data_IF_083459940185
#
_entry.id   IF_083459940185
#
_cell.length_a   1.000
_cell.length_b   1.000
_cell.length_c   1.000
_cell.angle_alpha   90.00
_cell.angle_beta   90.00
_cell.angle_gamma   90.00
#
_symmetry.space_group_name_H-M   'P 1'
#
loop_
_entity.id
_entity.type
_entity.pdbx_description
1 polymer ?
#
# COMPACT_ATOMS: atom_id res chain seq x y z
N UNK A 1 -16.26 -0.94 -20.35
CA UNK A 1 -14.75 -0.31 -20.98
C UNK A 1 -14.13 0.83 -19.97
N UNK A 2 -15.32 1.74 -19.31
CA UNK A 2 -14.88 3.08 -18.78
C UNK A 2 -14.93 3.37 -17.24
N UNK A 3 -14.96 1.83 -16.40
CA UNK A 3 -14.99 1.97 -15.18
C UNK A 3 -13.91 1.72 -15.01
N UNK A 4 -13.08 1.25 -15.28
CA UNK A 4 -11.51 0.87 -14.73
C UNK A 4 -10.97 2.21 -14.98
N UNK A 5 -10.92 2.76 -15.70
CA UNK A 5 -10.07 4.31 -16.41
C UNK A 5 -10.27 5.39 -14.79
N UNK A 6 -11.92 5.29 -15.28
CA UNK A 6 -12.03 6.38 -13.75
C UNK A 6 -11.94 5.65 -12.38
N UNK A 7 -11.90 4.28 -11.66
CA UNK A 7 -11.48 3.83 -10.50
C UNK A 7 -9.49 4.36 -10.46
N UNK A 8 -9.06 3.91 -11.54
CA UNK A 8 -7.22 4.69 -11.32
C UNK A 8 -7.29 5.94 -11.21
N UNK A 9 -8.17 6.51 -12.02
CA UNK A 9 -7.93 8.33 -11.81
C UNK A 9 -8.41 8.80 -10.36
N UNK A 10 -9.20 7.93 -9.51
CA UNK A 10 -10.39 8.42 -8.69
C UNK A 10 -8.96 7.89 -7.23
N UNK A 11 -8.39 7.03 -7.33
CA UNK A 11 -7.06 6.69 -6.72
C UNK A 11 -6.05 7.77 -6.66
N UNK A 12 -5.56 7.47 -7.95
CA UNK A 12 -4.36 8.61 -8.15
C UNK A 12 -4.62 10.26 -7.21
N UNK A 13 -6.01 10.54 -7.22
CA UNK A 13 -6.57 11.79 -7.29
C UNK A 13 -6.84 11.91 -5.13
N UNK A 14 -7.09 11.08 -4.70
CA UNK A 14 -7.15 10.73 -3.39
C UNK A 14 -5.68 10.73 -2.69
N UNK A 15 -4.65 10.25 -3.62
CA UNK A 15 -3.32 9.71 -3.10
C UNK A 15 -2.60 11.75 -3.07
N UNK A 16 -3.04 11.83 -3.92
CA UNK A 16 -2.36 13.26 -3.95
C UNK A 16 -2.75 14.06 -3.12
N UNK A 17 -4.33 14.21 -2.93
CA UNK A 17 -4.72 15.04 -2.31
C UNK A 17 -4.37 14.74 -0.52
N UNK A 18 -4.29 13.41 -0.12
CA UNK A 18 -3.91 12.48 1.16
C UNK A 18 -2.09 13.33 1.52
N UNK A 19 -1.30 13.20 0.37
CA UNK A 19 -0.28 13.72 0.27
C UNK A 19 0.33 15.30 0.94
N UNK A 20 -0.51 15.89 -0.20
CA UNK A 20 -0.79 17.61 -0.22
C UNK A 20 -1.46 17.43 1.59
N UNK A 21 -2.06 17.37 2.08
CA UNK A 21 -2.62 17.65 3.64
C UNK A 21 -1.55 17.09 4.48
N UNK A 22 -0.94 15.94 4.50
CA UNK A 22 0.63 16.12 5.35
C UNK A 22 1.59 16.78 4.96
N UNK A 23 2.00 17.30 3.89
CA UNK A 23 2.87 18.19 3.35
C UNK A 23 2.54 19.41 4.14
N UNK A 24 1.37 19.88 3.51
CA UNK A 24 0.91 21.26 4.18
C UNK A 24 1.55 21.32 6.12
N UNK A 25 0.64 20.07 6.72
CA UNK A 25 1.05 20.20 7.79
C UNK A 25 2.48 19.83 8.33
N UNK A 26 3.01 19.44 7.63
CA UNK A 26 5.01 19.24 8.02
C UNK A 26 5.87 20.61 7.53
N UNK A 27 4.83 21.58 7.00
CA UNK A 27 5.29 22.86 6.52
C UNK A 27 5.09 23.77 7.55
N UNK A 28 3.98 23.58 8.03
CA UNK A 28 3.22 24.13 9.68
C UNK A 28 4.72 23.55 10.71
N UNK A 29 4.51 22.92 10.76
CA UNK A 29 4.90 22.25 11.73
C UNK A 29 6.30 22.54 11.95
N UNK A 30 6.80 22.46 10.75
CA UNK A 30 8.81 23.27 10.53
C UNK A 30 8.90 24.20 10.47
N UNK A 31 7.62 25.48 10.81
CA UNK A 31 8.16 26.63 10.71
C UNK A 31 7.76 27.26 12.46
N UNK A 32 7.09 25.92 13.01
CA UNK A 32 6.68 26.71 14.54
C UNK A 32 7.51 25.82 15.03
N UNK A 33 8.61 24.94 14.72
CA UNK A 33 9.51 24.04 15.49
C UNK A 33 10.84 24.83 14.96
N UNK A 34 10.97 25.96 13.83
CA UNK A 34 12.04 26.51 13.34
C UNK A 34 13.15 25.53 12.94
N UNK A 35 12.68 24.51 12.50
CA UNK A 35 13.60 23.04 11.80
C UNK A 35 13.55 23.98 10.27
N UNK A 36 14.70 23.79 9.52
CA UNK A 36 15.18 24.01 8.48
C UNK A 36 15.23 22.50 7.75
N UNK A 37 14.38 22.60 6.30
CA UNK A 37 14.84 21.36 5.88
C UNK A 37 14.41 21.39 4.47
N UNK A 38 15.45 20.90 3.61
CA UNK A 38 14.60 21.39 1.85
C UNK A 38 13.50 21.18 1.52
N UNK A 39 13.09 21.78 0.06
CA UNK A 39 12.12 21.70 -0.50
C UNK A 39 11.49 20.29 -0.70
N UNK A 40 10.63 19.77 -0.48
CA UNK A 40 9.69 18.27 -0.82
C UNK A 40 10.32 17.41 0.14
N UNK A 41 11.53 17.63 1.12
CA UNK A 41 12.20 16.62 2.08
C UNK A 41 11.52 17.09 3.28
N UNK A 42 10.85 16.01 3.78
CA UNK A 42 9.91 16.48 5.14
C UNK A 42 10.32 14.98 5.73
N UNK A 43 11.82 14.23 5.85
CA UNK A 43 12.35 13.57 6.43
C UNK A 43 12.94 13.51 7.98
N UNK A 44 12.99 14.93 8.40
CA UNK A 44 13.21 15.59 9.27
C UNK A 44 12.54 15.73 10.15
N UNK A 45 11.61 16.48 9.78
CA UNK A 45 10.28 16.63 11.21
C UNK A 45 9.29 15.60 10.82
N UNK A 46 9.48 14.31 9.99
CA UNK A 46 8.56 13.36 9.86
C UNK A 46 9.59 12.14 11.16
N UNK A 47 10.63 12.42 11.68
CA UNK A 47 11.51 11.96 12.34
C UNK A 47 11.69 12.31 13.88
N UNK A 48 11.81 13.72 13.67
CA UNK A 48 11.17 14.79 15.01
C UNK A 48 9.84 14.52 15.27
N UNK A 49 8.92 14.08 15.12
CA UNK A 49 7.16 13.83 15.33
C UNK A 49 7.30 12.45 15.47
N UNK A 50 8.02 11.61 14.95
CA UNK A 50 7.95 10.05 15.03
C UNK A 50 7.08 9.27 14.52
N UNK A 51 6.71 10.49 13.28
CA UNK A 51 5.25 9.63 12.53
C UNK A 51 6.16 9.02 11.14
N UNK A 52 5.56 7.79 10.52
CA UNK A 52 5.56 7.43 9.50
C UNK A 52 5.38 8.03 8.12
N UNK A 53 5.59 7.62 7.14
CA UNK A 53 5.55 8.36 5.98
C UNK A 53 4.01 7.93 5.50
N UNK A 54 3.51 8.62 4.73
CA UNK A 54 2.28 8.06 4.32
C UNK A 54 2.87 6.92 3.55
N UNK A 55 4.01 6.47 2.72
CA UNK A 55 4.13 5.49 1.70
C UNK A 55 3.96 4.31 2.51
N UNK A 56 4.52 3.85 3.87
CA UNK A 56 4.78 2.99 5.22
C UNK A 56 3.44 2.81 5.45
N UNK A 57 2.64 3.76 5.77
CA UNK A 57 1.26 4.08 6.68
C UNK A 57 0.11 3.15 5.38
N UNK A 58 0.59 3.62 4.17
CA UNK A 58 -0.36 2.45 3.15
C UNK A 58 0.06 1.13 2.91
N UNK A 59 1.20 0.91 2.76
CA UNK A 59 1.77 -0.55 2.99
C UNK A 59 1.36 -1.42 4.43
N UNK A 60 1.14 -0.93 5.32
CA UNK A 60 0.84 -1.91 6.58
C UNK A 60 -0.66 -1.80 6.60
N UNK A 61 -1.38 -0.45 5.88
CA UNK A 61 -3.12 -0.36 5.80
C UNK A 61 -3.11 -1.44 4.37
N UNK A 62 -2.34 -1.73 3.56
CA UNK A 62 -2.79 -2.70 2.37
C UNK A 62 -2.60 -4.29 3.05
N UNK A 63 -1.32 -4.52 3.92
CA UNK A 63 -0.91 -5.47 4.59
C UNK A 63 -1.90 -6.23 5.87
N UNK A 64 -2.59 -5.24 6.49
CA UNK A 64 -3.64 -5.07 7.41
C UNK A 64 -5.23 -5.49 6.76
N UNK A 65 -5.52 -4.82 5.68
CA UNK A 65 -6.66 -4.80 5.28
C UNK A 65 -6.88 -6.82 4.34
N UNK A 66 -5.45 -6.68 3.69
CA UNK A 66 -5.39 -8.30 3.41
C UNK A 66 -5.78 -9.43 4.77
N UNK A 67 -4.95 -9.04 5.70
CA UNK A 67 -4.94 -9.93 6.86
C UNK A 67 -6.31 -9.96 7.69
N UNK A 68 -7.30 -8.90 7.67
CA UNK A 68 -8.44 -8.56 8.20
C UNK A 68 -9.45 -9.20 7.16
N UNK A 69 -9.06 -9.55 5.63
CA UNK A 69 -9.87 -10.38 4.69
C UNK A 69 -9.70 -11.76 5.18
N UNK A 70 -8.90 -12.38 4.85
CA UNK A 70 -8.42 -13.75 5.70
C UNK A 70 -8.70 -14.27 6.62
N UNK A 71 -8.83 -13.24 7.74
CA UNK A 71 -8.94 -13.53 8.93
C UNK A 71 -10.52 -13.59 9.38
N UNK A 72 -11.55 -13.39 8.46
CA UNK A 72 -12.59 -13.03 8.44
C UNK A 72 -13.11 -12.10 9.23
N UNK A 73 -12.23 -10.64 9.79
CA UNK A 73 -13.04 -9.20 10.42
C UNK A 73 -13.72 -8.36 9.44
N UNK A 74 -13.73 -8.68 7.61
CA UNK A 74 -14.00 -8.11 7.10
C UNK A 74 -14.77 -9.34 5.96
N UNK A 75 -15.91 -9.42 6.17
CA UNK A 75 -17.33 -10.15 5.58
C UNK A 75 -17.50 -9.67 4.36
N UNK A 76 -16.96 -10.61 3.26
CA UNK A 76 -16.27 -10.00 1.53
C UNK A 76 -16.21 -11.18 1.06
N UNK A 77 -17.29 -12.17 0.84
CA UNK A 77 -16.70 -13.68 0.26
C UNK A 77 -16.15 -13.54 -1.24
N UNK A 78 -16.78 -12.41 -1.95
CA UNK A 78 -16.86 -12.04 -3.37
C UNK A 78 -15.27 -11.26 -3.36
N UNK A 79 -14.73 -10.95 -2.61
CA UNK A 79 -13.22 -10.24 -2.79
C UNK A 79 -12.56 -11.37 -2.22
N UNK A 80 -12.82 -12.02 -1.34
CA UNK A 80 -11.41 -12.96 -0.83
C UNK A 80 -11.30 -14.07 -1.76
N UNK A 81 -12.73 -14.52 -2.49
CA UNK A 81 -12.83 -15.32 -3.95
C UNK A 81 -11.59 -15.05 -4.97
N UNK A 82 -11.53 -13.70 -5.54
CA UNK A 82 -9.88 -12.85 -5.75
C UNK A 82 -8.50 -13.11 -4.76
N UNK A 83 -8.39 -13.80 -3.93
CA UNK A 83 -7.01 -13.90 -3.28
C UNK A 83 -7.01 -15.60 -3.48
N UNK A 84 -5.91 -15.27 -4.47
CA UNK A 84 -5.21 -16.71 -3.95
C UNK A 84 -3.94 -17.25 -3.40
N UNK A 85 -4.16 -18.47 -2.87
CA UNK A 85 -3.22 -18.66 -1.78
C UNK A 85 -2.42 -19.87 -2.78
N UNK A 86 -1.07 -19.41 -2.09
CA UNK A 86 0.05 -20.51 -2.75
C UNK A 86 0.19 -21.40 -1.73
N UNK A 87 -0.15 -22.37 -2.19
CA UNK A 87 0.27 -24.51 -1.24
C UNK A 87 1.87 -24.49 -1.70
N UNK A 88 2.42 -24.75 -0.64
CA UNK A 88 3.82 -25.28 -0.66
C UNK A 88 3.72 -26.35 -1.58
N UNK A 89 3.77 -27.06 -2.50
CA UNK A 89 3.73 -28.40 -2.47
C UNK A 89 5.17 -29.40 -2.31
N UNK A 90 6.72 -28.60 -2.26
CA UNK A 90 8.08 -28.72 -1.53
C UNK A 90 8.21 -27.72 -0.88
N UNK A 91 9.54 -28.23 -0.17
CA UNK A 91 9.71 -27.25 0.63
C UNK A 91 10.88 -26.34 -0.39
N UNK A 92 10.24 -25.63 -1.37
CA UNK A 92 10.57 -24.66 -1.83
C UNK A 92 11.25 -23.49 -1.33
N UNK A 93 12.57 -22.52 -1.95
CA UNK A 93 12.92 -21.30 -1.43
C UNK A 93 12.39 -20.45 -0.95
N UNK A 94 11.07 -20.41 -1.57
CA UNK A 94 10.22 -18.80 -1.86
C UNK A 94 9.01 -18.99 -0.82
N UNK A 95 9.03 -18.37 0.19
CA UNK A 95 8.36 -17.47 0.93
C UNK A 95 7.07 -16.70 0.19
N UNK A 96 6.36 -17.46 -0.62
CA UNK A 96 5.12 -16.58 -0.98
C UNK A 96 3.83 -17.28 -0.43
N UNK A 97 3.03 -16.59 0.12
CA UNK A 97 1.70 -17.11 0.17
C UNK A 97 1.15 -16.55 -0.38
N UNK A 98 1.10 -15.78 -1.13
CA UNK A 98 -0.51 -15.62 -2.36
C UNK A 98 0.30 -16.04 -3.85
N UNK A 99 -0.54 -16.50 -4.94
CA UNK A 99 -0.54 -16.51 -6.04
C UNK A 99 -0.81 -15.47 -7.07
N UNK A 100 -0.09 -14.45 -7.41
CA UNK A 100 -0.54 -13.28 -8.32
C UNK A 100 -0.14 -13.82 -9.73
N UNK A 101 -1.60 -13.45 -10.46
CA UNK A 101 -1.88 -13.47 -11.79
C UNK A 101 -0.87 -12.55 -12.42
N UNK A 102 -0.23 -13.23 -13.47
CA UNK A 102 0.31 -12.04 -14.47
C UNK A 102 -0.35 -11.53 -15.30
N UNK A 103 -0.24 -10.27 -15.44
CA UNK A 103 -1.11 -8.97 -16.24
C UNK A 103 0.16 -8.72 -17.16
N UNK A 104 -0.72 -8.69 -18.55
CA UNK A 104 -0.31 -8.27 -19.92
C UNK A 104 -0.41 -6.88 -19.71
N UNK A 105 -1.12 -6.00 -19.15
CA UNK A 105 -1.81 -4.58 -19.19
C UNK A 105 -1.25 -3.81 -17.81
N UNK A 106 -1.32 -2.55 -17.96
CA UNK A 106 -1.11 -1.59 -16.58
C UNK A 106 -2.29 -2.05 -15.66
N UNK A 107 -3.60 -2.08 -16.35
CA UNK A 107 -4.72 -1.83 -15.40
C UNK A 107 -4.34 -3.26 -14.46
N UNK A 108 -4.51 -4.75 -15.54
CA UNK A 108 -3.89 -5.54 -14.73
C UNK A 108 -3.13 -5.86 -13.80
N UNK A 109 -1.85 -5.12 -13.72
CA UNK A 109 -0.94 -5.03 -12.87
C UNK A 109 -1.31 -3.80 -11.43
N UNK A 110 -2.41 -3.12 -11.84
CA UNK A 110 -2.58 -2.02 -10.64
C UNK A 110 -3.67 -2.64 -9.97
N UNK A 111 -4.23 -4.03 -10.43
CA UNK A 111 -5.41 -4.34 -9.92
C UNK A 111 -5.40 -4.28 -8.57
N UNK A 112 -6.53 -3.74 -7.29
CA UNK A 112 -5.67 -3.17 -5.56
C UNK A 112 -5.54 -4.68 -5.11
N UNK A 113 -6.46 -5.94 -5.39
CA UNK A 113 -6.04 -7.13 -4.58
C UNK A 113 -4.80 -7.74 -5.15
N UNK A 114 -4.50 -8.23 -6.60
CA UNK A 114 -2.96 -8.20 -6.71
C UNK A 114 -1.92 -7.74 -6.48
N UNK A 115 -2.22 -6.46 -6.26
CA UNK A 115 -1.05 -5.19 -5.83
C UNK A 115 -0.79 -5.83 -4.45
N UNK A 116 -1.70 -5.72 -2.94
CA UNK A 116 -2.06 -6.49 -1.96
C UNK A 116 -1.38 -7.87 -1.92
N UNK A 117 -1.65 -8.41 -2.50
CA UNK A 117 -0.76 -9.89 -2.50
C UNK A 117 0.62 -9.89 -2.99
N UNK A 118 0.86 -9.40 -3.59
CA UNK A 118 2.30 -9.03 -4.24
C UNK A 118 3.61 -8.29 -3.12
N UNK A 119 2.77 -7.46 -2.48
CA UNK A 119 3.45 -6.40 -1.44
C UNK A 119 3.38 -7.51 -0.57
N UNK A 120 2.12 -8.32 0.21
CA UNK A 120 2.69 -9.25 1.27
C UNK A 120 3.99 -10.13 1.18
N UNK A 121 3.58 -10.81 -0.12
CA UNK A 121 4.74 -11.63 -0.72
C UNK A 121 6.24 -11.34 -0.93
N UNK A 122 6.79 -9.87 -1.08
CA UNK A 122 7.54 -8.75 -0.98
C UNK A 122 8.18 -9.30 0.84
N UNK A 123 7.17 -8.31 1.34
CA UNK A 123 7.70 -8.42 2.74
C UNK A 123 7.93 -9.21 3.62
N UNK A 124 7.10 -10.65 3.22
CA UNK A 124 7.98 -11.98 4.35
C UNK A 124 9.32 -12.62 3.51
N UNK A 125 9.75 -11.77 2.11
CA UNK A 125 10.74 -12.18 1.32
C UNK A 125 11.76 -11.30 2.27
N UNK A 126 11.64 -10.30 2.83
CA UNK A 126 12.57 -9.38 3.77
C UNK A 126 12.95 -9.78 5.25
N UNK A 127 12.41 -10.40 5.44
CA UNK A 127 12.09 -11.39 6.75
C UNK A 127 13.03 -12.61 6.95
#
# INVERSE_FOLDING_TARGET
>A
MVEYGQLFRIRLLFLYLLKRVQCKYLNFVSFFLKTEHQPHDYSPILCYLKLSSLSDRRVLANLNFLNKLVNGSIDAPELLTEVNFKIPGRSSRLFALYCVPLHHTNYGRNHPIHQKMNLANENLSSL
#
